data_IF_860310984102
#
_entry.id   IF_860310984102
#
_cell.length_a   1.000
_cell.length_b   1.000
_cell.length_c   1.000
_cell.angle_alpha   90.00
_cell.angle_beta   90.00
_cell.angle_gamma   90.00
#
_symmetry.space_group_name_H-M   'P 1'
#
loop_
_entity.id
_entity.type
_entity.pdbx_description
1 polymer ?
#
# COMPACT_ATOMS: atom_id res chain seq x y z
N UNK A 1 12.06 20.69 64.76
CA UNK A 1 10.94 20.32 65.44
C UNK A 1 10.54 20.21 66.54
N UNK A 2 10.98 19.40 67.63
CA UNK A 2 11.01 19.00 68.91
C UNK A 2 12.09 19.81 69.39
N UNK A 3 13.11 20.52 69.28
CA UNK A 3 13.86 21.10 70.24
C UNK A 3 12.60 22.82 70.06
N UNK A 4 12.23 23.31 68.93
CA UNK A 4 11.84 24.39 68.84
C UNK A 4 10.33 24.55 69.74
N UNK A 5 9.80 23.12 69.75
CA UNK A 5 8.45 22.61 70.78
C UNK A 5 9.05 23.18 71.79
N UNK A 6 10.50 22.62 72.15
CA UNK A 6 10.52 22.70 74.08
C UNK A 6 11.30 23.70 74.00
N UNK A 7 11.66 24.94 73.17
CA UNK A 7 11.70 26.48 73.78
C UNK A 7 10.64 27.38 73.92
N UNK A 8 9.71 26.67 72.50
CA UNK A 8 8.59 27.95 72.70
C UNK A 8 7.38 27.01 74.13
N UNK A 9 7.60 25.45 74.28
CA UNK A 9 6.55 25.73 75.47
C UNK A 9 7.75 26.16 77.23
N UNK A 10 9.42 26.46 76.96
CA UNK A 10 9.88 27.13 78.08
C UNK A 10 9.45 28.90 77.88
N UNK A 11 9.01 29.06 77.12
CA UNK A 11 8.62 30.58 76.56
C UNK A 11 6.98 30.91 76.88
N UNK A 12 6.52 29.95 76.88
CA UNK A 12 5.22 30.18 76.98
C UNK A 12 4.66 28.85 77.60
N UNK A 13 4.46 28.65 78.73
CA UNK A 13 4.00 27.10 79.35
C UNK A 13 2.57 26.59 79.42
N UNK A 14 1.35 27.51 78.32
CA UNK A 14 0.71 27.51 78.65
C UNK A 14 0.14 26.84 76.74
N UNK A 15 1.05 26.81 76.09
CA UNK A 15 1.18 26.64 74.62
C UNK A 15 0.94 24.93 74.64
N UNK A 16 0.00 24.25 73.38
CA UNK A 16 -0.30 22.97 73.61
C UNK A 16 0.70 22.28 72.98
N UNK A 17 1.56 21.35 73.32
CA UNK A 17 2.60 20.60 72.57
C UNK A 17 2.16 19.48 71.23
N UNK A 18 2.28 19.99 70.45
CA UNK A 18 2.31 18.87 69.33
C UNK A 18 2.01 17.83 68.72
N UNK A 19 1.29 16.97 68.67
CA UNK A 19 0.56 15.95 68.27
C UNK A 19 1.56 15.30 67.47
N UNK A 20 1.40 13.95 67.53
CA UNK A 20 1.92 13.09 66.23
C UNK A 20 1.69 13.33 65.13
N UNK A 21 0.43 13.48 65.23
CA UNK A 21 -0.03 13.59 63.73
C UNK A 21 0.34 15.24 62.54
N UNK A 22 0.73 16.44 63.88
CA UNK A 22 1.18 17.95 63.03
C UNK A 22 2.73 17.36 62.86
N UNK A 23 3.27 16.48 63.91
CA UNK A 23 4.30 16.48 63.20
C UNK A 23 4.42 15.41 62.08
N UNK A 24 3.89 14.51 62.00
CA UNK A 24 3.98 13.69 60.36
C UNK A 24 3.53 14.58 59.46
N UNK A 25 2.46 15.09 59.44
CA UNK A 25 2.00 16.45 58.43
C UNK A 25 2.93 17.82 58.37
N UNK A 26 4.02 17.68 58.67
CA UNK A 26 5.35 18.95 58.76
C UNK A 26 5.76 18.51 57.30
N UNK A 27 5.74 19.61 56.74
CA UNK A 27 7.12 19.16 55.00
C UNK A 27 8.03 19.11 55.48
N UNK A 28 8.42 17.91 54.84
CA UNK A 28 9.66 17.63 55.25
C UNK A 28 10.25 17.14 56.23
N UNK A 29 9.30 16.02 56.88
CA UNK A 29 9.32 15.21 58.18
C UNK A 29 8.89 13.68 57.96
N UNK A 30 8.13 13.55 56.79
CA UNK A 30 8.00 12.29 56.12
C UNK A 30 8.55 12.62 54.60
N UNK A 31 9.30 12.26 54.39
CA UNK A 31 9.60 12.62 53.17
C UNK A 31 9.81 10.64 52.17
N UNK A 32 10.04 10.73 50.94
CA UNK A 32 9.92 9.89 50.31
C UNK A 32 11.37 9.63 50.19
N UNK A 33 12.14 7.83 49.88
CA UNK A 33 13.55 8.24 49.87
C UNK A 33 13.76 9.14 48.07
N UNK A 34 14.72 10.07 47.97
CA UNK A 34 14.87 10.26 47.12
C UNK A 34 15.98 9.20 46.59
N UNK A 35 16.01 8.60 45.27
CA UNK A 35 16.36 7.88 44.56
C UNK A 35 17.70 8.59 44.11
N UNK A 36 19.50 8.28 44.73
CA UNK A 36 20.19 8.70 44.18
C UNK A 36 20.44 8.84 42.23
N UNK A 37 20.16 10.37 42.38
CA UNK A 37 19.79 10.99 40.85
C UNK A 37 21.12 9.95 39.79
N UNK A 38 22.46 9.55 39.88
CA UNK A 38 23.26 9.08 39.38
C UNK A 38 22.46 7.38 38.84
N UNK A 39 21.95 6.73 39.97
CA UNK A 39 21.98 5.37 39.87
C UNK A 39 20.25 5.62 39.55
N UNK A 40 19.36 6.16 39.38
CA UNK A 40 17.94 6.62 38.63
C UNK A 40 18.27 6.50 37.24
N UNK A 41 19.79 7.64 37.06
CA UNK A 41 19.61 7.69 35.44
C UNK A 41 20.05 6.53 34.99
N UNK A 42 21.22 6.33 35.79
CA UNK A 42 22.05 4.32 34.63
C UNK A 42 20.49 3.43 34.64
N UNK A 43 19.61 3.44 35.68
CA UNK A 43 18.50 2.75 35.74
C UNK A 43 17.83 2.93 34.13
N UNK A 44 17.00 3.73 34.26
CA UNK A 44 16.36 4.58 33.15
C UNK A 44 17.15 3.86 31.88
N UNK A 45 18.17 4.68 31.53
CA UNK A 45 18.94 4.04 30.12
C UNK A 45 18.98 2.42 30.08
N UNK A 46 19.30 1.90 31.16
CA UNK A 46 19.10 0.13 30.67
C UNK A 46 17.90 0.16 30.10
N UNK A 47 16.58 0.14 31.05
CA UNK A 47 15.43 0.32 30.55
C UNK A 47 15.43 0.77 29.14
N UNK A 48 15.46 1.75 28.66
CA UNK A 48 15.32 2.49 27.66
C UNK A 48 16.23 1.19 25.91
N UNK A 49 17.68 1.29 27.34
CA UNK A 49 18.10 0.32 25.45
C UNK A 49 17.97 -1.02 25.28
N UNK A 50 16.91 -1.84 26.52
CA UNK A 50 16.78 -2.47 26.53
C UNK A 50 15.10 -2.89 25.40
N UNK A 51 14.42 -2.04 25.57
CA UNK A 51 13.42 -1.38 25.21
C UNK A 51 13.70 -0.86 23.82
N UNK A 52 14.62 0.07 23.75
CA UNK A 52 15.02 -0.04 22.20
C UNK A 52 15.49 -1.57 21.44
N UNK A 53 16.00 -2.34 22.12
CA UNK A 53 16.64 -3.57 21.86
C UNK A 53 15.50 -4.87 20.97
N UNK A 54 14.27 -4.91 21.71
CA UNK A 54 13.40 -5.27 21.79
C UNK A 54 12.04 -4.54 20.96
N UNK A 55 12.57 -3.53 20.18
CA UNK A 55 11.30 -2.69 19.26
C UNK A 55 12.10 -3.26 18.06
N UNK A 56 13.63 -3.19 17.97
CA UNK A 56 14.23 -3.27 16.78
C UNK A 56 14.28 -4.75 16.55
N UNK A 57 14.26 -5.68 17.20
CA UNK A 57 13.81 -7.13 17.03
C UNK A 57 12.87 -7.22 16.59
N UNK A 58 11.51 -6.65 16.76
CA UNK A 58 10.14 -6.73 16.46
C UNK A 58 9.94 -6.38 14.91
N UNK A 59 10.70 -5.32 15.13
CA UNK A 59 10.81 -4.21 13.59
C UNK A 59 11.01 -5.16 12.42
N UNK A 60 12.62 -5.49 12.98
CA UNK A 60 13.04 -6.74 11.94
C UNK A 60 12.53 -7.92 11.50
N UNK A 61 11.90 -8.67 12.56
CA UNK A 61 10.75 -10.02 12.56
C UNK A 61 9.51 -9.53 11.60
N UNK A 62 9.31 -8.46 11.94
CA UNK A 62 7.77 -8.19 10.82
C UNK A 62 7.86 -7.87 9.48
N UNK A 63 9.26 -7.10 9.39
CA UNK A 63 9.58 -6.08 8.45
C UNK A 63 10.26 -7.45 7.22
N UNK A 64 10.61 -8.28 7.58
CA UNK A 64 11.22 -9.50 7.03
C UNK A 64 9.87 -10.68 6.57
N UNK A 65 8.72 -10.87 7.63
CA UNK A 65 7.93 -11.56 7.50
C UNK A 65 6.76 -10.77 6.17
N UNK A 66 6.81 -9.45 6.36
CA UNK A 66 6.21 -8.23 5.27
C UNK A 66 7.14 -8.74 3.75
N UNK A 67 8.26 -8.54 3.81
CA UNK A 67 9.09 -8.87 2.82
C UNK A 67 8.88 -10.00 1.77
N UNK A 68 8.40 -11.24 2.81
CA UNK A 68 8.16 -12.34 1.87
C UNK A 68 7.05 -12.34 1.48
N UNK A 69 5.80 -11.54 1.99
CA UNK A 69 4.55 -11.71 1.44
C UNK A 69 4.63 -10.53 0.11
N UNK A 70 5.87 -9.78 -0.34
CA UNK A 70 6.32 -8.98 -1.12
C UNK A 70 6.21 -9.51 -2.40
N UNK A 71 7.54 -10.37 -1.79
CA UNK A 71 8.34 -11.12 -3.06
C UNK A 71 7.45 -12.31 -3.43
N UNK A 72 6.51 -12.55 -2.44
CA UNK A 72 5.26 -13.47 -3.36
C UNK A 72 4.49 -13.19 -4.07
N UNK A 73 3.72 -11.66 -3.61
CA UNK A 73 2.87 -11.15 -4.73
C UNK A 73 4.11 -10.40 -6.16
N UNK A 74 4.91 -10.27 -5.96
CA UNK A 74 6.00 -9.60 -7.52
C UNK A 74 5.99 -10.91 -7.85
N UNK A 75 6.24 -11.88 -7.67
CA UNK A 75 6.73 -13.42 -8.51
C UNK A 75 4.73 -13.67 -9.16
N UNK A 76 3.63 -13.80 -8.42
CA UNK A 76 2.30 -13.99 -8.63
C UNK A 76 2.33 -13.16 -10.25
N UNK A 77 2.47 -11.54 -9.99
CA UNK A 77 2.60 -10.65 -11.00
C UNK A 77 3.26 -10.72 -11.88
N UNK A 78 4.56 -11.55 -12.10
CA UNK A 78 5.54 -11.44 -13.06
C UNK A 78 5.07 -12.83 -13.75
N UNK A 79 4.43 -14.15 -12.74
CA UNK A 79 3.65 -15.48 -13.37
C UNK A 79 2.19 -14.88 -14.61
N UNK A 80 1.53 -14.47 -13.96
CA UNK A 80 0.36 -13.60 -14.73
C UNK A 80 0.92 -12.77 -16.19
N UNK A 81 1.84 -11.68 -15.94
CA UNK A 81 2.33 -10.76 -17.62
C UNK A 81 3.01 -12.41 -17.86
N UNK A 82 3.51 -12.94 -17.74
CA UNK A 82 3.95 -13.73 -18.45
C UNK A 82 3.50 -14.85 -19.26
N UNK A 83 2.41 -15.31 -18.65
CA UNK A 83 0.99 -15.95 -19.07
C UNK A 83 0.26 -15.43 -20.10
N UNK A 84 -0.43 -13.69 -19.82
CA UNK A 84 -0.79 -13.04 -20.68
C UNK A 84 -0.15 -12.67 -22.06
N UNK A 85 1.24 -12.55 -21.96
CA UNK A 85 1.69 -11.46 -23.07
C UNK A 85 1.89 -12.25 -24.41
N UNK A 86 1.64 -13.57 -23.99
CA UNK A 86 1.76 -14.55 -25.31
C UNK A 86 0.60 -14.68 -26.30
N UNK A 87 -0.79 -14.62 -25.29
CA UNK A 87 -2.37 -14.87 -25.34
C UNK A 87 -2.54 -13.12 -26.40
N UNK A 88 -1.94 -11.70 -26.03
CA UNK A 88 -2.12 -10.91 -26.44
C UNK A 88 -2.66 -10.75 -28.05
N UNK A 89 -1.61 -11.12 -28.62
CA UNK A 89 -2.01 -10.68 -29.98
C UNK A 89 -2.86 -11.70 -30.66
N UNK A 90 -3.03 -12.79 -30.17
CA UNK A 90 -4.29 -14.10 -30.88
C UNK A 90 -5.92 -13.40 -30.37
N UNK A 91 -5.87 -12.42 -28.95
CA UNK A 91 -7.06 -12.02 -28.37
C UNK A 91 -7.34 -10.30 -29.47
N UNK A 92 -6.11 -9.82 -29.49
CA UNK A 92 -6.14 -8.66 -30.55
C UNK A 92 -7.12 -8.60 -31.55
N UNK A 93 -6.11 -9.95 -32.05
CA UNK A 93 -6.63 -10.50 -33.67
C UNK A 93 -8.04 -10.67 -33.88
N UNK A 94 -8.62 -11.65 -33.06
CA UNK A 94 -9.83 -12.55 -32.73
C UNK A 94 -10.73 -10.78 -32.76
N UNK A 95 -10.88 -9.75 -31.80
CA UNK A 95 -10.98 -8.82 -31.76
C UNK A 95 -11.33 -7.43 -33.53
N UNK A 96 -10.29 -7.44 -33.52
CA UNK A 96 -10.40 -7.03 -35.00
C UNK A 96 -11.18 -7.71 -35.91
N UNK A 97 -11.10 -8.70 -35.82
CA UNK A 97 -11.95 -10.04 -36.76
C UNK A 97 -13.40 -9.56 -36.61
N UNK A 98 -14.00 -9.65 -35.72
CA UNK A 98 -15.01 -9.34 -34.74
C UNK A 98 -15.55 -7.97 -35.50
N UNK A 99 -14.75 -7.20 -34.94
CA UNK A 99 -14.92 -5.40 -35.33
C UNK A 99 -15.06 -5.55 -37.03
N UNK A 100 -14.72 -6.27 -37.91
CA UNK A 100 -14.31 -5.75 -39.01
C UNK A 100 -15.90 -6.29 -39.57
N UNK A 101 -16.17 -7.76 -39.37
CA UNK A 101 -17.09 -8.38 -39.62
C UNK A 101 -18.54 -7.52 -38.98
N UNK A 102 -18.52 -6.99 -37.95
CA UNK A 102 -19.38 -5.76 -37.80
C UNK A 102 -19.87 -4.65 -38.43
N UNK A 103 -18.54 -4.39 -38.77
CA UNK A 103 -18.62 -2.61 -39.42
C UNK A 103 -19.18 -3.38 -41.19
N UNK A 104 -18.57 -4.78 -41.25
CA UNK A 104 -19.32 -4.62 -42.99
C UNK A 104 -20.52 -4.84 -42.94
N UNK A 105 -21.25 -5.92 -41.91
CA UNK A 105 -22.34 -5.96 -41.49
C UNK A 105 -23.28 -4.59 -41.87
N UNK A 106 -23.13 -3.90 -40.65
CA UNK A 106 -23.90 -2.26 -40.42
C UNK A 106 -23.45 -1.57 -41.77
N UNK A 107 -22.76 -1.85 -42.58
CA UNK A 107 -22.45 -0.75 -43.97
C UNK A 107 -22.50 -1.88 -44.93
N UNK A 108 -22.80 -2.91 -45.10
CA UNK A 108 -23.87 -3.70 -46.27
C UNK A 108 -25.53 -3.63 -46.20
N UNK A 109 -26.07 -3.28 -44.73
CA UNK A 109 -27.34 -2.97 -44.37
C UNK A 109 -27.53 -1.43 -45.33
N UNK A 110 -26.51 -0.22 -44.81
CA UNK A 110 -26.78 0.80 -45.40
C UNK A 110 -26.56 1.30 -46.72
N UNK A 111 -25.75 0.41 -47.65
CA UNK A 111 -25.49 0.20 -48.89
C UNK A 111 -26.86 -0.44 -49.30
N UNK A 112 -27.90 -0.87 -49.10
CA UNK A 112 -28.97 -1.87 -49.41
C UNK A 112 -30.09 -0.63 -49.36
N UNK A 113 -29.99 0.23 -48.19
CA UNK A 113 -30.71 1.39 -47.91
C UNK A 113 -30.90 3.02 -49.76
N UNK A 114 -30.19 2.24 -50.21
CA UNK A 114 -29.91 3.26 -50.98
C UNK A 114 -28.28 4.72 -50.90
N UNK A 115 -27.91 4.56 -49.64
CA UNK A 115 -26.43 5.34 -49.98
C UNK A 115 -25.72 5.17 -51.21
N UNK A 116 -25.15 6.62 -51.52
CA UNK A 116 -24.43 6.55 -52.40
C UNK A 116 -22.42 6.62 -51.34
N UNK A 117 -22.52 5.13 -51.05
CA UNK A 117 -21.12 5.04 -50.05
C UNK A 117 -20.25 4.19 -51.20
N UNK A 118 -19.31 4.24 -51.68
CA UNK A 118 -18.56 3.50 -52.30
C UNK A 118 -17.76 2.43 -51.67
N UNK A 119 -17.18 1.38 -51.97
CA UNK A 119 -16.63 0.39 -51.44
C UNK A 119 -15.49 1.06 -50.87
N UNK A 120 -15.00 1.40 -51.35
CA UNK A 120 -13.34 2.19 -50.89
C UNK A 120 -13.71 2.65 -49.57
N UNK A 121 -14.63 3.60 -49.57
CA UNK A 121 -14.78 4.68 -48.61
C UNK A 121 -15.09 4.09 -47.14
N UNK A 122 -15.70 3.24 -47.89
CA UNK A 122 -16.52 1.77 -46.50
C UNK A 122 -14.74 0.95 -45.62
N UNK A 123 -14.30 0.66 -46.96
CA UNK A 123 -12.83 -0.08 -46.33
C UNK A 123 -12.11 0.81 -45.90
N UNK A 124 -11.64 2.46 -46.03
CA UNK A 124 -11.51 3.14 -45.29
C UNK A 124 -11.38 3.58 -44.16
N UNK A 125 -12.95 3.63 -43.58
CA UNK A 125 -13.40 3.35 -42.35
C UNK A 125 -13.37 2.32 -41.84
N UNK A 126 -13.24 1.42 -41.90
CA UNK A 126 -13.21 -0.09 -41.27
C UNK A 126 -11.33 0.14 -40.61
N UNK A 127 -10.45 0.57 -41.77
CA UNK A 127 -9.47 0.38 -41.45
C UNK A 127 -8.88 1.61 -40.03
N UNK A 128 -9.99 3.07 -40.32
CA UNK A 128 -9.43 4.08 -39.26
C UNK A 128 -10.00 3.18 -38.26
N UNK A 129 -11.23 2.69 -37.74
CA UNK A 129 -11.93 2.37 -36.38
C UNK A 129 -10.87 1.47 -36.20
N UNK A 130 -10.64 0.69 -36.98
CA UNK A 130 -9.85 -0.53 -36.69
C UNK A 130 -8.19 -0.41 -35.52
N UNK A 131 -7.90 0.85 -36.40
CA UNK A 131 -6.55 1.42 -36.19
C UNK A 131 -6.44 2.17 -34.69
N UNK A 132 -8.35 2.60 -34.30
CA UNK A 132 -8.11 3.52 -33.28
C UNK A 132 -8.28 2.36 -32.08
N UNK A 133 -8.99 1.74 -32.67
CA UNK A 133 -9.55 0.10 -31.60
C UNK A 133 -8.17 -0.31 -31.21
N UNK A 134 -7.26 -0.22 -31.59
CA UNK A 134 -5.86 -1.37 -31.69
C UNK A 134 -4.72 -0.76 -30.74
N UNK A 135 -4.87 0.98 -31.09
CA UNK A 135 -4.52 2.07 -29.85
C UNK A 135 -5.35 1.73 -28.70
N UNK A 136 -6.70 1.90 -28.65
CA UNK A 136 -7.14 1.93 -26.92
C UNK A 136 -6.75 0.46 -26.71
N UNK A 137 -6.72 -0.70 -27.25
CA UNK A 137 -6.22 -1.83 -26.69
C UNK A 137 -5.14 -2.23 -26.48
N UNK A 138 -3.92 -1.26 -26.48
CA UNK A 138 -2.58 -1.77 -26.24
C UNK A 138 -2.08 -1.84 -24.94
N UNK A 139 -2.04 -2.87 -24.34
CA UNK A 139 -1.49 -3.27 -23.07
C UNK A 139 0.02 -3.72 -22.61
N UNK A 140 0.41 -3.77 -23.64
CA UNK A 140 1.88 -3.77 -23.46
C UNK A 140 2.86 -2.70 -22.93
N UNK A 141 2.19 -1.51 -22.70
CA UNK A 141 3.11 -0.48 -21.91
C UNK A 141 2.72 -0.81 -20.32
N UNK A 142 1.65 -1.20 -20.37
CA UNK A 142 0.89 -1.35 -18.83
C UNK A 142 1.66 -2.61 -18.53
N UNK A 143 1.64 -3.87 -18.77
CA UNK A 143 2.32 -4.85 -18.45
C UNK A 143 4.36 -4.38 -18.73
N UNK A 144 4.80 -3.97 -19.07
CA UNK A 144 6.11 -3.58 -19.12
C UNK A 144 6.13 -2.51 -17.98
N UNK A 145 5.33 -1.53 -17.30
CA UNK A 145 5.50 -0.88 -16.45
C UNK A 145 5.52 -1.91 -14.93
N UNK A 146 4.60 -2.65 -14.75
CA UNK A 146 4.08 -3.10 -14.41
C UNK A 146 5.39 -4.51 -13.67
N UNK A 147 5.96 -5.14 -14.49
CA UNK A 147 7.15 -5.63 -14.28
C UNK A 147 8.71 -4.49 -14.09
N UNK A 148 8.59 -3.47 -14.50
CA UNK A 148 9.26 -2.29 -14.05
C UNK A 148 9.54 -2.65 -12.33
N UNK A 149 7.71 -1.96 -12.20
CA UNK A 149 7.61 -1.89 -10.69
C UNK A 149 8.38 -3.03 -10.13
N UNK A 150 8.06 -4.10 -10.08
CA UNK A 150 8.31 -5.79 -9.53
C UNK A 150 9.41 -5.49 -9.35
N UNK A 151 10.20 -5.25 -10.32
CA UNK A 151 11.97 -5.35 -10.48
C UNK A 151 12.40 -4.28 -9.29
N UNK A 152 11.44 -3.08 -9.27
CA UNK A 152 12.74 -1.71 -8.36
C UNK A 152 11.89 -2.67 -6.53
N UNK A 153 10.57 -2.83 -7.32
CA UNK A 153 10.01 -3.99 -5.43
C UNK A 153 11.42 -4.47 -4.94
N UNK A 154 11.87 -5.65 -5.59
CA UNK A 154 12.60 -6.56 -5.63
C UNK A 154 14.00 -6.07 -5.50
N UNK A 155 14.51 -4.92 -5.88
CA UNK A 155 15.75 -4.13 -5.71
C UNK A 155 15.88 -3.11 -4.51
N UNK A 156 14.50 -2.92 -3.92
CA UNK A 156 14.45 -2.01 -2.89
C UNK A 156 14.41 -2.79 -1.95
N UNK A 157 13.77 -4.36 -1.54
CA UNK A 157 13.92 -5.06 -1.28
C UNK A 157 15.19 -5.61 -0.45
N UNK A 158 16.20 -6.31 -1.46
CA UNK A 158 17.08 -6.29 -1.18
C UNK A 158 18.14 -5.17 -0.52
N UNK A 159 17.72 -4.14 -0.94
CA UNK A 159 18.75 -3.22 -0.14
C UNK A 159 18.61 -3.01 1.08
N UNK A 160 17.36 -3.24 1.39
CA UNK A 160 17.02 -2.91 3.22
C UNK A 160 16.97 -1.82 3.83
N UNK A 161 17.23 -1.23 5.07
CA UNK A 161 16.68 -0.33 5.77
C UNK A 161 15.67 0.38 5.53
N UNK A 162 15.79 1.93 5.78
CA UNK A 162 13.98 2.26 5.90
C UNK A 162 13.49 2.45 4.36
N UNK A 163 13.08 1.63 4.04
CA UNK A 163 12.06 1.18 2.78
C UNK A 163 10.87 1.48 2.47
N UNK A 164 10.13 1.85 3.73
CA UNK A 164 8.75 1.99 3.69
C UNK A 164 7.83 2.78 3.22
N UNK A 165 8.68 3.66 3.16
CA UNK A 165 7.85 4.98 1.73
C UNK A 165 8.25 4.66 0.23
N UNK A 166 9.42 4.34 0.69
CA UNK A 166 9.48 3.99 -1.57
C UNK A 166 8.98 2.54 -1.74
N UNK A 167 8.18 1.57 -0.92
CA UNK A 167 7.45 0.25 -1.20
C UNK A 167 6.10 0.75 -1.45
N UNK A 168 5.81 1.95 -0.36
CA UNK A 168 4.11 2.36 -0.70
C UNK A 168 3.92 3.05 -1.55
N UNK A 169 4.56 3.82 -2.31
CA UNK A 169 4.72 4.84 -3.59
C UNK A 169 4.73 3.20 -4.74
N UNK A 170 5.46 2.48 -4.60
CA UNK A 170 5.46 1.30 -5.94
C UNK A 170 4.31 0.39 -5.52
N UNK A 171 3.50 0.40 -4.51
CA UNK A 171 2.13 0.01 -4.29
C UNK A 171 1.23 0.69 -5.64
N UNK A 172 1.22 2.05 -5.03
CA UNK A 172 0.17 2.90 -5.69
C UNK A 172 0.35 2.40 -7.10
N UNK A 173 1.46 2.51 -7.30
CA UNK A 173 2.16 2.61 -9.04
C UNK A 173 1.24 1.39 -9.63
N UNK A 174 2.25 -0.06 -9.01
CA UNK A 174 1.60 -1.11 -8.96
C UNK A 174 -0.23 -1.19 -9.52
N UNK A 175 -0.66 -0.68 -8.15
CA UNK A 175 -2.53 -0.65 -8.50
C UNK A 175 -2.63 0.23 -9.43
N UNK A 176 -1.88 0.92 -9.88
CA UNK A 176 -2.32 2.07 -10.88
C UNK A 176 -2.46 1.51 -12.28
N UNK A 177 -1.45 0.71 -12.62
CA UNK A 177 -0.81 0.15 -13.80
C UNK A 177 -1.97 -1.08 -14.01
N UNK A 178 -2.34 -2.05 -12.77
CA UNK A 178 -2.99 -2.81 -12.22
C UNK A 178 -4.55 -2.27 -12.94
N UNK A 179 -5.16 -1.30 -12.77
CA UNK A 179 -6.84 -0.98 -12.90
C UNK A 179 -6.73 -0.64 -14.21
N UNK A 180 -5.44 0.30 -14.73
CA UNK A 180 -5.58 0.74 -16.21
C UNK A 180 -5.65 -0.52 -17.47
N UNK A 181 -4.60 -1.47 -16.82
CA UNK A 181 -5.24 -2.89 -17.50
C UNK A 181 -6.20 -3.73 -17.51
N UNK A 182 -6.41 -3.63 -16.16
CA UNK A 182 -8.09 -4.01 -16.05
C UNK A 182 -8.99 -3.77 -16.78
N UNK A 183 -9.24 -1.86 -16.85
CA UNK A 183 -10.55 -1.07 -17.33
C UNK A 183 -9.74 -1.28 -19.13
N UNK A 184 -8.81 -1.56 -19.57
CA UNK A 184 -9.03 -1.55 -20.70
C UNK A 184 -9.47 -3.67 -21.14
N UNK A 185 -9.17 -4.25 -20.23
CA UNK A 185 -9.64 -5.97 -20.34
C UNK A 185 -10.92 -5.84 -20.75
N UNK A 186 -11.65 -5.05 -19.48
CA UNK A 186 -12.95 -4.81 -19.43
C UNK A 186 -13.56 -4.24 -20.88
N UNK A 187 -12.89 -3.12 -21.27
CA UNK A 187 -13.79 -2.61 -22.64
C UNK A 187 -13.38 -3.79 -24.23
N UNK A 188 -12.18 -4.85 -23.85
CA UNK A 188 -11.84 -5.99 -24.45
C UNK A 188 -13.44 -7.06 -24.66
N UNK A 189 -14.21 -7.30 -23.01
CA UNK A 189 -14.97 -8.04 -22.90
C UNK A 189 -15.91 -7.63 -22.90
N UNK A 190 -16.99 -6.10 -22.86
CA UNK A 190 -17.99 -5.71 -23.20
C UNK A 190 -18.09 -5.48 -24.41
N UNK A 191 -17.92 -5.81 -25.62
CA UNK A 191 -17.60 -5.97 -26.71
C UNK A 191 -18.11 -7.86 -27.26
N UNK A 192 -17.94 -8.09 -26.77
CA UNK A 192 -18.10 -9.97 -26.62
C UNK A 192 -19.02 -10.23 -25.62
N UNK A 193 -20.46 -10.18 -25.69
CA UNK A 193 -21.78 -10.51 -24.74
C UNK A 193 -21.55 -12.39 -24.51
N UNK A 194 -20.72 -12.73 -25.16
CA UNK A 194 -20.59 -14.07 -24.87
C UNK A 194 -19.21 -14.99 -24.20
N UNK A 195 -18.21 -14.57 -23.81
CA UNK A 195 -17.07 -15.10 -23.23
C UNK A 195 -17.29 -14.63 -21.75
N UNK A 196 -18.22 -15.18 -21.03
CA UNK A 196 -18.47 -15.11 -19.71
C UNK A 196 -17.75 -15.58 -18.61
N UNK A 197 -16.65 -16.58 -19.09
CA UNK A 197 -16.19 -17.29 -18.08
C UNK A 197 -14.46 -17.11 -17.70
N UNK A 198 -13.92 -16.31 -18.70
CA UNK A 198 -13.04 -16.35 -18.32
C UNK A 198 -11.71 -15.14 -17.90
N UNK A 199 -12.37 -14.50 -17.32
CA UNK A 199 -12.11 -13.29 -16.71
C UNK A 199 -12.56 -12.51 -15.32
N UNK A 200 -13.54 -13.17 -14.90
CA UNK A 200 -14.40 -13.18 -13.49
C UNK A 200 -13.59 -13.45 -12.07
N UNK A 201 -12.23 -13.47 -12.22
CA UNK A 201 -11.49 -13.11 -11.25
C UNK A 201 -10.97 -11.95 -10.71
N UNK A 202 -11.75 -10.67 -9.45
CA UNK A 202 -11.24 -9.59 -9.36
C UNK A 202 -9.62 -10.16 -9.40
N UNK A 203 -8.96 -9.30 -9.01
CA UNK A 203 -7.52 -9.28 -8.32
C UNK A 203 -7.74 -8.45 -6.98
N UNK A 204 -7.83 -9.23 -5.83
CA UNK A 204 -8.44 -7.93 -4.80
C UNK A 204 -6.80 -8.30 -4.18
N UNK A 205 -6.13 -7.33 -4.55
CA UNK A 205 -4.62 -6.97 -4.02
C UNK A 205 -5.14 -6.16 -2.29
#
# INVERSE_FOLDING_TARGET
>A
LMALQTQVLKTDPSATALRVADILNYPGIVAAPVPDPEVFAKQVLTGFEQCLAAFNESRQREGAALAQVLLKYCTQIEDLVNTLRPKIPEILQAQKDKLTERLEEALGTTLADGAQITKEEVNERIRQEITLYGIKLDVNEEMERLCTHVKEVRRTLDRGGPVGRKLDFLMQELNREANTLGSKAVSISMTDKNSHDLYAQPIRL
#
